data_IF_764715689779
#
_entry.id   IF_764715689779
#
_cell.length_a   1.000
_cell.length_b   1.000
_cell.length_c   1.000
_cell.angle_alpha   90.00
_cell.angle_beta   90.00
_cell.angle_gamma   90.00
#
_symmetry.space_group_name_H-M   'P 1'
#
loop_
_entity.id
_entity.type
_entity.pdbx_description
1 polymer ?
#
# COMPACT_ATOMS: atom_id res chain seq x y z
N UNK A 1 30.91 -14.38 -13.63
CA UNK A 1 29.38 -14.67 -13.29
C UNK A 1 29.06 -14.36 -11.92
N UNK A 2 28.58 -13.04 -12.41
CA UNK A 2 27.57 -12.62 -11.03
C UNK A 2 26.59 -13.77 -10.50
N UNK A 3 26.73 -14.06 -9.13
CA UNK A 3 25.55 -15.11 -9.03
C UNK A 3 24.53 -14.29 -8.77
N UNK A 4 23.10 -14.65 -9.66
CA UNK A 4 21.96 -13.81 -9.12
C UNK A 4 21.27 -14.66 -7.81
N UNK A 5 21.29 -13.35 -6.14
CA UNK A 5 21.31 -13.87 -5.38
C UNK A 5 19.19 -14.04 -5.59
N UNK A 6 19.14 -15.20 -5.21
CA UNK A 6 17.85 -15.41 -4.98
C UNK A 6 17.16 -14.25 -3.73
N UNK A 7 16.50 -13.12 -4.26
CA UNK A 7 15.60 -12.37 -2.94
C UNK A 7 14.71 -13.21 -2.86
N UNK A 8 14.27 -13.54 -1.48
CA UNK A 8 13.08 -14.29 -0.93
C UNK A 8 12.77 -12.81 0.45
N UNK A 9 11.43 -12.49 -0.44
CA UNK A 9 10.03 -11.63 0.58
C UNK A 9 9.39 -13.02 1.40
N UNK A 10 10.04 -12.83 2.59
CA UNK A 10 9.39 -13.23 4.13
C UNK A 10 8.04 -12.43 4.57
N UNK A 11 6.99 -12.97 4.62
CA UNK A 11 5.97 -12.28 5.43
C UNK A 11 6.21 -13.12 7.01
N UNK A 12 5.87 -11.63 7.93
CA UNK A 12 5.81 -12.23 9.26
C UNK A 12 4.65 -13.34 9.50
N UNK A 13 5.06 -14.43 10.22
CA UNK A 13 4.28 -15.23 10.82
C UNK A 13 3.54 -15.08 12.09
N UNK A 14 2.02 -15.86 12.06
CA UNK A 14 1.34 -15.71 12.57
C UNK A 14 1.72 -15.80 14.71
N UNK A 15 3.02 -16.20 14.68
CA UNK A 15 3.28 -15.93 15.50
C UNK A 15 4.14 -14.87 16.20
N UNK A 16 5.11 -14.05 15.03
CA UNK A 16 5.06 -12.94 14.66
C UNK A 16 4.27 -12.31 15.69
N UNK A 17 2.72 -11.62 14.66
CA UNK A 17 2.19 -11.32 15.35
C UNK A 17 1.57 -11.43 16.43
N UNK A 18 1.19 -12.61 16.70
CA UNK A 18 0.50 -13.11 18.60
C UNK A 18 2.27 -12.34 19.34
N UNK A 19 3.03 -12.64 19.44
CA UNK A 19 3.87 -12.20 19.96
C UNK A 19 4.11 -10.62 20.32
N UNK A 20 4.17 -9.59 19.13
CA UNK A 20 3.91 -8.10 18.85
C UNK A 20 2.10 -8.06 19.79
N UNK A 21 1.01 -8.54 19.44
CA UNK A 21 -0.08 -8.01 20.08
C UNK A 21 -0.58 -8.36 21.76
N UNK A 22 0.78 -9.12 22.18
CA UNK A 22 1.17 -9.95 23.30
C UNK A 22 1.79 -8.15 24.08
N UNK A 23 3.04 -8.47 23.43
CA UNK A 23 3.88 -6.81 24.06
C UNK A 23 2.58 -5.60 23.84
N UNK A 24 1.95 -5.31 23.16
CA UNK A 24 1.15 -4.48 22.76
C UNK A 24 -0.50 -4.20 24.77
N UNK A 25 -0.63 -5.35 24.36
CA UNK A 25 -1.18 -5.27 25.64
C UNK A 25 -0.76 -5.72 26.73
N UNK A 26 0.20 -6.02 27.20
CA UNK A 26 0.77 -6.25 28.24
C UNK A 26 1.21 -4.59 28.52
N UNK A 27 1.83 -3.79 27.82
CA UNK A 27 1.60 -2.18 27.71
C UNK A 27 0.71 -1.29 28.31
N UNK A 28 -0.80 -2.18 28.43
CA UNK A 28 -2.05 -1.75 28.62
C UNK A 28 -3.06 -1.38 27.96
N UNK A 29 -2.62 -1.40 27.15
CA UNK A 29 -3.66 -1.38 25.52
C UNK A 29 -4.86 -2.27 25.73
N UNK A 30 -6.06 -1.76 25.90
CA UNK A 30 -7.15 -2.43 26.06
C UNK A 30 -7.82 -3.13 24.62
N UNK A 31 -7.50 -2.45 23.74
CA UNK A 31 -7.58 -3.20 22.07
C UNK A 31 -6.82 -2.49 21.30
N UNK A 32 -6.62 -3.44 20.35
CA UNK A 32 -5.14 -3.29 19.02
C UNK A 32 -6.43 -3.23 17.33
N UNK A 33 -5.73 -2.10 16.89
CA UNK A 33 -6.18 -2.62 15.38
C UNK A 33 -5.04 -2.64 14.59
N UNK A 34 -5.00 -3.73 14.23
CA UNK A 34 -4.06 -4.33 13.09
C UNK A 34 -4.47 -4.10 11.64
N UNK A 35 -3.61 -2.81 11.17
CA UNK A 35 -3.87 -2.37 9.24
C UNK A 35 -3.10 -3.10 8.90
N UNK A 36 -3.49 -3.69 7.73
CA UNK A 36 -2.27 -4.69 6.77
C UNK A 36 -2.44 -4.04 5.13
N UNK A 37 -1.29 -4.38 4.61
CA UNK A 37 -1.44 -4.10 3.33
C UNK A 37 -2.32 -5.21 2.56
N UNK A 38 -2.69 -4.74 1.51
CA UNK A 38 -3.71 -5.72 0.75
C UNK A 38 -3.39 -6.82 0.55
N UNK A 39 -4.34 -7.97 1.15
CA UNK A 39 -4.16 -9.26 1.06
C UNK A 39 -3.88 -9.67 -0.06
N UNK A 40 -4.00 -9.43 -1.80
CA UNK A 40 -4.09 -9.21 -2.76
C UNK A 40 -2.42 -9.45 -2.93
N UNK A 41 -1.63 -9.06 -1.90
CA UNK A 41 -0.08 -8.71 -2.37
C UNK A 41 0.48 -9.43 -1.23
N UNK A 42 -0.76 -10.17 -0.16
CA UNK A 42 0.64 -10.58 0.75
C UNK A 42 -0.34 -11.27 1.79
N UNK A 43 -0.02 -12.04 2.08
CA UNK A 43 -0.21 -13.15 2.90
C UNK A 43 -0.69 -12.76 4.55
N UNK A 44 -0.34 -11.42 4.76
CA UNK A 44 0.24 -10.75 6.54
C UNK A 44 -1.23 -10.35 6.45
N UNK A 45 -2.20 -10.33 6.15
CA UNK A 45 -3.60 -9.87 6.87
C UNK A 45 -3.55 -11.64 7.49
N UNK A 46 -3.65 -12.45 6.46
CA UNK A 46 -4.32 -13.46 7.08
C UNK A 46 -3.37 -14.54 8.40
N UNK A 47 -1.89 -14.25 8.09
CA UNK A 47 -1.38 -14.40 9.29
C UNK A 47 -1.72 -13.84 10.93
N UNK A 48 -2.02 -12.10 10.69
CA UNK A 48 -2.82 -11.48 11.86
C UNK A 48 -4.04 -12.10 12.13
N UNK A 49 -4.92 -12.27 11.11
CA UNK A 49 -5.87 -12.61 11.75
C UNK A 49 -6.09 -14.10 12.40
N UNK A 50 -4.91 -14.76 12.10
CA UNK A 50 -5.19 -16.23 12.88
C UNK A 50 -4.32 -15.61 14.00
N UNK A 51 -3.27 -14.82 14.09
CA UNK A 51 -2.82 -14.37 15.52
C UNK A 51 -3.69 -13.79 16.71
N UNK A 52 -4.47 -13.03 15.92
CA UNK A 52 -5.80 -12.04 16.61
C UNK A 52 -6.36 -13.11 17.68
N UNK A 53 -7.11 -14.28 16.96
CA UNK A 53 -7.76 -15.46 17.87
C UNK A 53 -7.47 -15.69 19.12
N UNK A 54 -6.34 -15.33 19.46
CA UNK A 54 -5.26 -16.02 20.86
C UNK A 54 -5.07 -14.69 21.44
N UNK A 55 -5.61 -13.81 20.89
CA UNK A 55 -4.56 -12.18 21.52
C UNK A 55 -5.63 -12.30 22.83
N UNK A 56 -4.40 -11.61 23.76
CA UNK A 56 -5.05 -11.40 25.30
C UNK A 56 -6.17 -10.18 25.15
N UNK A 57 -5.70 -9.37 24.28
CA UNK A 57 -7.21 -8.27 24.18
C UNK A 57 -7.87 -8.18 22.51
N UNK A 58 -9.05 -7.88 22.55
CA UNK A 58 -9.57 -7.71 20.99
C UNK A 58 -8.66 -7.49 20.30
N UNK A 59 -8.56 -7.67 19.07
CA UNK A 59 -7.68 -7.36 17.66
C UNK A 59 -8.70 -7.43 16.90
N UNK A 60 -8.97 -5.80 15.95
CA UNK A 60 -9.22 -6.03 15.14
C UNK A 60 -8.33 -5.82 13.68
N UNK A 61 -8.53 -6.85 12.83
CA UNK A 61 -7.78 -6.84 11.75
C UNK A 61 -8.07 -6.64 10.39
N UNK A 62 -7.61 -5.39 10.05
CA UNK A 62 -8.10 -4.71 8.78
C UNK A 62 -7.29 -4.63 6.99
N UNK A 63 -8.06 -5.45 6.26
CA UNK A 63 -7.35 -5.46 4.93
C UNK A 63 -7.87 -4.14 4.23
N UNK A 64 -6.63 -3.31 4.36
CA UNK A 64 -7.12 -1.84 4.00
C UNK A 64 -7.35 -1.81 2.28
N UNK A 65 -6.72 -2.60 1.52
CA UNK A 65 -6.37 -2.87 -0.11
C UNK A 65 -5.19 -2.03 -0.39
N UNK A 66 -4.67 -1.25 0.63
CA UNK A 66 -3.82 -0.37 0.12
C UNK A 66 -2.45 -0.96 0.42
N UNK A 67 -1.28 0.03 -0.16
CA UNK A 67 0.11 -0.20 0.18
C UNK A 67 0.92 1.15 0.30
N UNK A 68 2.09 1.02 0.55
CA UNK A 68 3.14 2.20 1.07
C UNK A 68 2.58 3.32 1.88
N UNK A 69 2.68 4.49 1.70
CA UNK A 69 1.88 5.50 2.43
C UNK A 69 0.18 5.34 2.48
N UNK A 70 -0.53 5.06 1.42
CA UNK A 70 -1.62 4.55 0.82
C UNK A 70 -2.23 4.19 2.34
N UNK A 71 -1.72 3.42 2.67
CA UNK A 71 -1.59 2.22 4.01
C UNK A 71 -1.33 3.13 5.16
N UNK A 72 -0.59 4.17 5.11
CA UNK A 72 0.03 4.92 6.16
C UNK A 72 -1.03 6.10 6.52
N UNK A 73 -1.52 6.26 5.63
CA UNK A 73 -2.78 7.42 5.71
C UNK A 73 -3.70 6.70 6.78
N UNK A 74 -4.25 5.32 6.13
CA UNK A 74 -5.20 4.46 6.92
C UNK A 74 -4.80 4.68 8.44
N UNK A 75 -3.69 4.30 8.50
CA UNK A 75 -2.80 4.19 9.85
C UNK A 75 -3.21 5.38 11.04
N UNK A 76 -2.67 6.87 10.42
CA UNK A 76 -2.76 7.86 10.65
C UNK A 76 -4.44 8.31 11.28
N UNK A 77 -5.19 7.59 10.08
CA UNK A 77 -6.67 8.26 10.59
C UNK A 77 -7.06 7.51 11.83
N UNK A 78 -6.42 5.88 11.78
CA UNK A 78 -7.05 5.48 12.92
C UNK A 78 -6.31 5.77 14.28
N UNK A 79 -4.73 6.28 14.34
CA UNK A 79 -4.19 6.85 15.67
C UNK A 79 -5.17 8.04 16.03
N UNK A 80 -5.13 9.16 15.07
CA UNK A 80 -5.89 10.56 15.16
C UNK A 80 -7.05 10.33 16.17
N UNK A 81 -8.18 9.20 15.18
CA UNK A 81 -9.33 8.66 16.14
C UNK A 81 -8.76 8.35 17.53
N UNK A 82 -8.22 7.12 17.58
CA UNK A 82 -8.03 6.70 19.25
C UNK A 82 -7.70 7.69 20.07
N UNK A 83 -6.41 8.39 19.91
CA UNK A 83 -5.89 9.97 20.96
C UNK A 83 -7.04 10.79 20.82
N UNK A 84 -8.70 11.21 19.98
CA UNK A 84 -9.11 11.75 20.09
C UNK A 84 -10.34 11.34 21.36
N UNK A 85 -10.21 10.02 21.68
CA UNK A 85 -11.03 8.88 22.37
C UNK A 85 -11.37 8.08 22.17
N UNK A 86 -11.87 7.92 20.86
CA UNK A 86 -12.55 7.33 19.94
C UNK A 86 -12.33 5.39 20.64
N UNK A 87 -13.07 4.40 20.09
CA UNK A 87 -13.17 2.78 20.77
C UNK A 87 -12.01 2.58 19.33
N UNK A 88 -11.77 1.21 19.83
CA UNK A 88 -11.53 0.37 18.32
C UNK A 88 -12.29 0.50 17.46
N UNK A 89 -13.66 0.32 17.35
CA UNK A 89 -14.41 0.10 16.00
C UNK A 89 -14.22 1.62 15.36
N UNK A 90 -14.32 2.83 16.18
CA UNK A 90 -14.16 4.25 15.70
C UNK A 90 -12.65 4.10 14.85
N UNK A 91 -12.01 3.85 15.24
CA UNK A 91 -10.53 4.09 14.53
C UNK A 91 -10.46 2.67 13.75
N UNK A 92 -10.54 1.79 13.43
CA UNK A 92 -11.07 1.03 12.34
C UNK A 92 -11.97 1.72 11.12
N UNK A 93 -13.17 2.41 11.77
CA UNK A 93 -13.51 3.16 10.99
C UNK A 93 -13.18 4.43 9.83
N UNK A 94 -12.45 5.02 10.77
CA UNK A 94 -11.77 5.61 10.54
C UNK A 94 -10.61 5.40 9.38
N UNK A 95 -9.87 4.88 9.44
CA UNK A 95 -9.04 4.08 8.51
C UNK A 95 -9.59 3.80 7.25
N UNK A 96 -10.86 2.75 7.58
CA UNK A 96 -11.48 2.00 6.76
C UNK A 96 -12.27 2.97 5.59
N UNK A 97 -12.60 4.38 5.83
CA UNK A 97 -12.99 5.47 5.51
C UNK A 97 -11.80 6.45 4.63
N UNK A 98 -10.92 6.30 5.33
CA UNK A 98 -9.38 6.87 4.68
C UNK A 98 -9.09 6.44 3.29
N UNK A 99 -9.32 4.61 3.45
CA UNK A 99 -8.48 3.78 2.32
C UNK A 99 -9.90 4.10 1.31
N UNK A 100 -11.04 3.97 1.47
CA UNK A 100 -12.21 4.72 0.65
C UNK A 100 -11.86 6.04 -0.57
N UNK A 101 -10.85 7.12 0.97
CA UNK A 101 -10.50 7.89 -0.05
C UNK A 101 -9.33 8.69 -0.32
N UNK A 102 -8.67 7.34 -0.41
CA UNK A 102 -7.11 7.47 -0.94
C UNK A 102 -7.34 6.77 -2.32
N UNK A 103 -6.42 7.58 -3.10
CA UNK A 103 -5.62 6.53 -4.42
C UNK A 103 -4.30 5.93 -4.19
N UNK A 104 -3.91 5.15 -4.84
CA UNK A 104 -2.44 5.13 -5.30
C UNK A 104 -2.24 4.88 -6.70
N UNK A 105 -1.15 5.85 -7.50
CA UNK A 105 -0.58 5.69 -8.75
C UNK A 105 1.23 5.26 -9.23
N UNK A 106 1.12 4.86 -9.77
CA UNK A 106 2.65 4.76 -9.84
C UNK A 106 2.86 4.25 -11.32
N UNK A 107 4.18 4.42 -11.80
CA UNK A 107 4.84 4.13 -12.68
C UNK A 107 6.05 3.62 -12.58
N UNK A 108 6.32 2.30 -13.39
CA UNK A 108 7.34 1.52 -13.15
C UNK A 108 8.02 1.57 -14.91
N UNK A 109 9.43 1.87 -14.89
CA UNK A 109 10.33 1.65 -15.68
C UNK A 109 10.04 -0.17 -16.81
N UNK A 110 9.73 -1.46 -16.02
CA UNK A 110 9.92 -2.81 -16.25
C UNK A 110 8.95 -3.33 -15.79
N UNK A 111 8.41 -3.71 -16.01
CA UNK A 111 6.90 -5.11 -15.65
C UNK A 111 7.36 -6.15 -14.68
N UNK A 112 8.63 -6.56 -14.71
CA UNK A 112 9.57 -7.60 -14.96
C UNK A 112 9.70 -8.02 -13.16
N UNK A 113 9.63 -7.16 -12.31
CA UNK A 113 9.90 -7.09 -10.86
C UNK A 113 8.36 -7.29 -10.49
N UNK A 114 7.55 -6.96 -10.95
CA UNK A 114 5.80 -7.40 -10.72
C UNK A 114 5.65 -8.67 -10.85
N UNK A 115 6.03 -8.97 -12.06
CA UNK A 115 5.61 -10.06 -12.84
C UNK A 115 6.69 -11.41 -11.86
N UNK A 116 8.07 -11.33 -11.92
CA UNK A 116 8.59 -12.27 -10.52
C UNK A 116 8.57 -12.48 -9.76
N UNK A 117 7.89 -11.06 -8.99
CA UNK A 117 7.50 -10.88 -7.54
C UNK A 117 5.89 -11.84 -7.94
N UNK A 118 5.01 -11.79 -8.36
CA UNK A 118 3.94 -12.49 -8.69
C UNK A 118 2.57 -10.91 -8.24
N UNK A 119 2.92 -9.89 -8.61
CA UNK A 119 1.99 -9.22 -8.25
C UNK A 119 1.76 -8.08 -9.33
N UNK A 120 1.68 -8.81 -10.40
CA UNK A 120 1.74 -8.28 -11.43
C UNK A 120 0.22 -7.70 -11.51
N UNK A 121 -0.38 -8.84 -11.28
CA UNK A 121 -2.11 -8.32 -11.40
C UNK A 121 -2.75 -8.07 -12.68
N UNK A 122 -3.43 -7.28 -13.27
CA UNK A 122 -4.32 -7.39 -14.62
C UNK A 122 -2.81 -6.43 -15.68
N UNK A 123 -2.16 -6.10 -15.34
CA UNK A 123 -1.23 -5.34 -16.15
C UNK A 123 -0.01 -6.45 -17.00
N UNK A 124 -0.24 -8.00 -16.50
CA UNK A 124 0.36 -9.16 -17.26
C UNK A 124 0.01 -9.08 -18.75
N UNK A 125 -1.26 -8.10 -19.36
CA UNK A 125 -1.64 -8.16 -20.61
C UNK A 125 -1.07 -7.60 -21.21
N UNK A 126 0.36 -7.14 -20.86
CA UNK A 126 1.28 -5.84 -21.09
C UNK A 126 2.15 -6.82 -21.45
N UNK A 127 2.41 -8.01 -21.05
CA UNK A 127 3.75 -8.10 -21.25
C UNK A 127 3.89 -8.98 -22.74
N UNK A 128 5.04 -8.88 -23.62
CA UNK A 128 4.87 -9.17 -24.60
C UNK A 128 4.61 -8.20 -25.99
N UNK A 129 4.22 -7.12 -25.47
CA UNK A 129 3.90 -5.93 -26.31
C UNK A 129 5.16 -5.64 -27.13
N UNK A 130 4.91 -5.39 -28.48
CA UNK A 130 5.84 -5.70 -29.28
C UNK A 130 6.13 -3.66 -29.01
N UNK A 131 5.17 -2.72 -29.09
CA UNK A 131 5.46 -1.32 -28.29
C UNK A 131 6.23 -1.35 -27.30
N UNK A 132 7.54 -0.49 -27.16
CA UNK A 132 7.87 0.08 -25.98
C UNK A 132 7.20 1.24 -25.39
N UNK A 133 5.79 0.63 -24.51
CA UNK A 133 5.20 1.58 -23.88
C UNK A 133 5.68 1.67 -22.16
N UNK A 134 5.06 2.73 -21.95
CA UNK A 134 5.37 3.08 -20.30
C UNK A 134 4.11 2.61 -19.09
N UNK A 135 3.99 1.63 -19.30
CA UNK A 135 2.53 1.80 -18.01
C UNK A 135 2.46 2.69 -17.02
N UNK A 136 0.99 3.80 -17.01
CA UNK A 136 0.61 4.02 -15.75
C UNK A 136 0.01 2.82 -14.77
N UNK A 137 0.10 2.70 -13.85
CA UNK A 137 -0.65 1.47 -12.90
C UNK A 137 -1.53 2.63 -11.73
N UNK A 138 -2.35 1.97 -11.20
CA UNK A 138 -2.98 2.08 -10.19
C UNK A 138 -3.26 1.29 -9.15
N UNK A 139 -3.75 1.49 -7.63
CA UNK A 139 -4.10 -0.02 -7.14
C UNK A 139 -6.12 0.74 -7.06
N UNK A 140 -6.38 -0.56 -7.47
CA UNK A 140 -7.98 -0.62 -7.75
C UNK A 140 -8.41 -1.79 -7.02
N UNK A 141 -9.33 -2.24 -6.10
CA UNK A 141 -9.76 -3.36 -5.24
C UNK A 141 -8.71 -4.16 -5.02
N UNK A 142 -7.64 -3.78 -4.30
CA UNK A 142 -6.48 -3.74 -3.40
C UNK A 142 -5.21 -4.39 -5.04
N UNK A 143 -5.74 -4.75 -5.81
CA UNK A 143 -4.70 -5.48 -7.18
C UNK A 143 -4.16 -4.01 -8.14
N UNK A 144 -3.26 -4.35 -8.84
CA UNK A 144 -2.42 -3.70 -9.86
C UNK A 144 -3.27 -3.67 -10.91
N UNK A 145 -3.72 -2.50 -11.64
CA UNK A 145 -4.54 -2.43 -12.73
C UNK A 145 -3.67 -1.42 -13.83
N UNK A 146 -3.68 -1.59 -14.70
CA UNK A 146 -3.53 -0.85 -16.07
C UNK A 146 -4.45 0.60 -15.89
N UNK A 147 -4.06 1.72 -15.68
CA UNK A 147 -4.38 3.28 -15.89
C UNK A 147 -4.47 3.27 -17.10
N UNK A 148 -3.11 3.89 -17.98
CA UNK A 148 -2.65 4.41 -18.88
C UNK A 148 -1.71 3.69 -20.04
N UNK A 149 -1.40 4.00 -21.24
CA UNK A 149 -0.29 3.63 -21.60
C UNK A 149 0.40 4.53 -22.19
N UNK A 150 1.74 5.23 -21.94
CA UNK A 150 2.38 6.22 -22.62
C UNK A 150 3.73 5.86 -23.49
N UNK A 151 4.12 6.61 -23.89
CA UNK A 151 5.19 6.53 -25.14
C UNK A 151 6.94 6.42 -24.17
N UNK A 152 6.88 7.52 -23.00
CA UNK A 152 7.74 8.08 -22.63
C UNK A 152 8.19 8.38 -21.71
N UNK A 153 9.11 7.98 -20.15
CA UNK A 153 8.93 7.78 -18.54
C UNK A 153 9.01 9.27 -18.63
N UNK A 154 9.37 10.41 -18.92
CA UNK A 154 8.88 12.04 -18.91
C UNK A 154 7.33 11.86 -19.27
N UNK A 155 7.05 11.37 -20.14
CA UNK A 155 5.20 11.49 -19.88
C UNK A 155 4.55 11.10 -19.05
N UNK A 156 5.01 9.46 -18.84
CA UNK A 156 4.23 9.24 -17.34
C UNK A 156 4.37 9.64 -16.43
N UNK A 157 5.58 10.70 -15.66
CA UNK A 157 5.74 11.48 -15.06
C UNK A 157 4.42 12.70 -14.39
N UNK A 158 4.95 13.56 -16.19
CA UNK A 158 3.91 14.66 -16.25
C UNK A 158 1.88 13.61 -16.02
N UNK A 159 1.97 12.71 -16.40
CA UNK A 159 0.53 12.40 -16.61
C UNK A 159 0.20 11.90 -15.31
N UNK A 160 1.00 11.42 -14.48
CA UNK A 160 1.23 11.25 -13.13
C UNK A 160 0.64 12.13 -12.44
N UNK A 161 1.03 13.45 -12.37
CA UNK A 161 0.72 14.70 -12.28
C UNK A 161 -0.26 15.64 -12.25
N UNK A 162 -0.84 15.26 -13.64
CA UNK A 162 -2.37 15.56 -14.15
C UNK A 162 -3.40 14.89 -13.55
N UNK A 163 -3.49 13.63 -13.29
CA UNK A 163 -4.28 12.61 -12.89
C UNK A 163 -4.20 12.94 -11.23
N UNK A 164 -3.18 13.16 -10.04
CA UNK A 164 -3.26 13.44 -9.08
C UNK A 164 -4.11 15.25 -9.22
N UNK A 165 -3.53 16.04 -9.73
CA UNK A 165 -3.99 16.92 -9.45
C UNK A 165 -5.76 17.41 -9.85
N UNK A 166 -6.09 16.34 -10.92
CA UNK A 166 -7.19 16.31 -11.31
C UNK A 166 -8.72 15.63 -10.11
N UNK A 167 -8.08 14.79 -9.38
CA UNK A 167 -8.31 14.02 -8.53
C UNK A 167 -8.79 14.72 -7.10
N UNK A 168 -7.28 15.43 -6.97
CA UNK A 168 -7.58 16.31 -5.77
C UNK A 168 -8.32 17.66 -6.14
N UNK A 169 -8.67 18.19 -7.18
CA UNK A 169 -9.74 19.48 -7.54
C UNK A 169 -9.35 20.61 -6.63
N UNK A 170 -10.15 20.81 -5.96
CA UNK A 170 -10.25 21.78 -4.88
C UNK A 170 -9.74 21.43 -3.60
N UNK A 171 -10.06 20.66 -3.47
CA UNK A 171 -9.18 19.82 -2.07
C UNK A 171 -8.46 19.83 -1.63
N UNK A 172 -7.97 20.27 -0.34
CA UNK A 172 -7.35 19.75 0.79
C UNK A 172 -6.66 19.14 1.45
N UNK A 173 -5.83 18.20 0.44
CA UNK A 173 -5.19 16.46 0.20
C UNK A 173 -4.02 16.29 0.49
N UNK A 174 -3.96 14.88 1.62
CA UNK A 174 -2.57 14.56 1.35
C UNK A 174 -1.84 13.43 0.52
N UNK A 175 -0.82 14.05 0.47
CA UNK A 175 -0.07 13.69 -1.05
C UNK A 175 1.38 12.98 -0.14
N UNK A 176 1.42 11.57 -0.34
CA UNK A 176 3.19 10.78 -0.31
C UNK A 176 3.51 10.35 -2.04
N UNK A 177 4.98 10.90 -2.07
CA UNK A 177 5.96 10.82 -2.97
C UNK A 177 6.79 9.38 -2.88
N UNK A 178 6.78 8.45 -3.58
CA UNK A 178 7.57 7.13 -3.28
C UNK A 178 8.26 6.88 -4.87
N UNK A 179 9.40 6.61 -3.69
CA UNK A 179 10.28 5.79 -5.15
C UNK A 179 11.59 4.42 -4.72
N UNK A 180 11.90 4.01 -6.08
CA UNK A 180 12.49 2.76 -5.70
C UNK A 180 13.32 3.11 -6.42
N UNK A 181 15.08 3.91 -5.49
CA UNK A 181 16.30 4.08 -6.75
C UNK A 181 15.79 5.48 -7.94
N UNK A 182 15.52 6.36 -7.38
CA UNK A 182 15.18 7.09 -8.51
C UNK A 182 14.70 8.69 -7.53
N UNK A 183 15.52 8.77 -6.63
CA UNK A 183 15.47 10.15 -5.78
C UNK A 183 15.24 11.12 -6.44
N UNK A 184 15.86 12.15 -7.35
CA UNK A 184 15.64 12.95 -7.73
C UNK A 184 14.57 13.28 -8.63
N UNK A 185 14.31 12.35 -9.08
CA UNK A 185 12.76 12.14 -10.29
C UNK A 185 11.55 12.37 -9.17
N UNK A 186 11.82 11.12 -8.08
CA UNK A 186 11.01 11.79 -6.66
C UNK A 186 10.76 13.39 -6.09
N UNK A 187 11.95 13.79 -5.66
CA UNK A 187 11.62 15.18 -5.37
C UNK A 187 11.29 16.20 -6.69
N UNK A 188 11.92 15.83 -7.71
CA UNK A 188 11.34 16.99 -8.54
C UNK A 188 9.78 16.73 -9.00
N UNK A 189 8.81 15.66 -8.37
CA UNK A 189 7.73 15.73 -8.76
C UNK A 189 7.16 16.29 -7.70
N UNK A 190 7.61 15.55 -6.22
CA UNK A 190 7.07 16.51 -5.02
C UNK A 190 6.80 18.03 -4.60
N UNK A 191 8.15 18.62 -5.57
CA UNK A 191 8.03 20.05 -5.70
C UNK A 191 6.98 20.49 -7.07
N UNK A 192 6.43 20.14 -6.81
CA UNK A 192 5.71 20.40 -8.22
C UNK A 192 3.96 20.81 -7.84
#
# INVERSE_FOLDING_TARGET
>A
ARSRGAFAVRRPSPETFAATYREIAESGAAGIVSLHLSSEFSGTYDAAVLAARDAPVPVRVVDTGMVAMALGFCALAAAESAEAGGTVDDAVTAAEKRAAGTSAHFYVDTLEYLRRGGRIGAAQALLGSALAVKPLLQLHDGRIELLEKVRTASKAIARLEEIVADRAGSAQVDIAVHHLAAPERASALADR
#
